data_IF_975500162271
#
_entry.id   IF_975500162271
#
_cell.length_a   1.000
_cell.length_b   1.000
_cell.length_c   1.000
_cell.angle_alpha   90.00
_cell.angle_beta   90.00
_cell.angle_gamma   90.00
#
_symmetry.space_group_name_H-M   'P 1'
#
loop_
_entity.id
_entity.type
_entity.pdbx_description
1 polymer ?
#
# COMPACT_ATOMS: atom_id res chain seq x y z
N UNK A 1 -10.99 49.52 -39.21
CA UNK A 1 -12.01 48.75 -38.01
C UNK A 1 -11.30 50.26 -37.19
N UNK A 2 -12.97 50.33 -36.53
CA UNK A 2 -12.60 52.14 -35.48
C UNK A 2 -11.98 51.52 -34.30
N UNK A 3 -11.68 52.57 -33.90
CA UNK A 3 -10.03 52.14 -32.53
C UNK A 3 -11.60 51.97 -31.64
N UNK A 4 -12.72 52.46 -31.69
CA UNK A 4 -13.86 52.06 -30.56
C UNK A 4 -14.04 50.21 -30.40
N UNK A 5 -13.88 49.93 -31.83
CA UNK A 5 -14.56 48.34 -31.83
C UNK A 5 -13.65 47.44 -31.47
N UNK A 6 -12.07 48.17 -31.35
CA UNK A 6 -10.44 47.18 -30.94
C UNK A 6 -10.93 47.55 -29.32
N UNK A 7 -11.36 48.19 -29.33
CA UNK A 7 -11.55 48.35 -27.22
C UNK A 7 -12.56 47.27 -26.34
N UNK A 8 -13.55 47.81 -26.98
CA UNK A 8 -14.83 46.32 -26.94
C UNK A 8 -14.40 45.08 -27.02
N UNK A 9 -13.64 44.87 -27.73
CA UNK A 9 -13.09 43.70 -28.24
C UNK A 9 -12.41 43.05 -27.27
N UNK A 10 -11.38 43.91 -27.12
CA UNK A 10 -10.42 43.30 -26.19
C UNK A 10 -10.83 43.64 -24.55
N UNK A 11 -11.58 44.43 -24.02
CA UNK A 11 -12.61 44.46 -23.39
C UNK A 11 -13.30 43.34 -22.63
N UNK A 12 -14.13 42.39 -24.20
CA UNK A 12 -14.99 41.27 -23.91
C UNK A 12 -13.98 39.91 -23.62
N UNK A 13 -13.00 40.21 -23.97
CA UNK A 13 -11.65 39.09 -23.84
C UNK A 13 -11.10 38.93 -22.32
N UNK A 14 -10.89 40.21 -22.10
CA UNK A 14 -10.34 40.82 -20.75
C UNK A 14 -11.59 39.52 -19.97
N UNK A 15 -12.95 40.40 -20.01
CA UNK A 15 -13.84 39.76 -18.89
C UNK A 15 -14.37 38.14 -19.59
N UNK A 16 -13.98 37.65 -20.20
CA UNK A 16 -13.89 35.84 -20.63
C UNK A 16 -12.80 34.93 -19.71
N UNK A 17 -11.83 36.35 -20.05
CA UNK A 17 -10.80 35.90 -19.21
C UNK A 17 -10.60 35.61 -17.54
N UNK A 18 -11.15 36.48 -17.73
CA UNK A 18 -11.66 36.31 -16.07
C UNK A 18 -12.51 35.48 -14.91
N UNK A 19 -13.51 35.57 -15.92
CA UNK A 19 -14.80 34.38 -15.51
C UNK A 19 -14.27 33.02 -15.83
N UNK A 20 -13.06 32.51 -16.64
CA UNK A 20 -12.66 31.95 -16.99
C UNK A 20 -11.61 31.19 -15.37
N UNK A 21 -11.05 32.05 -15.28
CA UNK A 21 -9.82 31.94 -14.28
C UNK A 21 -10.51 31.53 -13.14
N UNK A 22 -11.91 32.55 -12.39
CA UNK A 22 -12.36 32.74 -11.29
C UNK A 22 -13.69 31.65 -11.41
N UNK A 23 -14.22 31.23 -12.18
CA UNK A 23 -15.26 29.95 -11.77
C UNK A 23 -14.39 28.59 -12.34
N UNK A 24 -14.57 28.43 -14.07
CA UNK A 24 -14.19 27.69 -14.41
C UNK A 24 -13.16 26.46 -14.26
N UNK A 25 -11.60 27.25 -14.11
CA UNK A 25 -10.80 26.50 -13.29
C UNK A 25 -10.88 25.70 -12.02
N UNK A 26 -10.62 26.74 -11.04
CA UNK A 26 -10.97 26.09 -9.55
C UNK A 26 -12.61 25.34 -9.48
N UNK A 27 -13.11 25.34 -10.24
CA UNK A 27 -14.11 24.26 -10.37
C UNK A 27 -13.78 22.90 -10.93
N UNK A 28 -13.31 22.52 -11.67
CA UNK A 28 -12.64 21.72 -12.60
C UNK A 28 -11.33 21.42 -11.24
N UNK A 29 -10.98 22.10 -10.88
CA UNK A 29 -9.85 21.61 -9.70
C UNK A 29 -10.79 21.13 -8.57
N UNK A 30 -11.69 21.23 -8.49
CA UNK A 30 -12.56 20.63 -7.09
C UNK A 30 -12.80 19.32 -7.70
N UNK A 31 -13.35 19.41 -8.85
CA UNK A 31 -13.47 18.11 -9.28
C UNK A 31 -12.89 16.99 -9.25
N UNK A 32 -11.83 17.50 -9.84
CA UNK A 32 -10.49 16.14 -9.88
C UNK A 32 -10.01 16.02 -8.34
N UNK A 33 -10.47 16.93 -8.26
CA UNK A 33 -9.74 16.45 -6.19
C UNK A 33 -10.56 15.82 -5.50
N UNK A 34 -12.08 16.11 -6.09
CA UNK A 34 -13.23 14.57 -5.11
C UNK A 34 -13.10 13.36 -5.67
N UNK A 35 -12.47 13.65 -6.94
CA UNK A 35 -12.42 12.09 -8.06
C UNK A 35 -11.29 11.49 -7.27
N UNK A 36 -10.42 12.40 -7.14
CA UNK A 36 -8.60 11.32 -6.25
C UNK A 36 -8.72 11.10 -4.66
N UNK A 37 -9.94 12.13 -4.41
CA UNK A 37 -10.21 11.21 -3.12
C UNK A 37 -10.83 10.38 -2.67
N UNK A 38 -12.05 10.08 -3.18
CA UNK A 38 -12.64 9.02 -3.43
C UNK A 38 -11.97 7.85 -3.90
N UNK A 39 -10.73 7.97 -4.94
CA UNK A 39 -9.73 6.59 -5.64
C UNK A 39 -8.91 6.20 -4.66
N UNK A 40 -8.53 7.59 -3.42
CA UNK A 40 -7.54 7.01 -2.49
C UNK A 40 -8.27 6.35 -1.67
N UNK A 41 -9.34 6.60 -1.03
CA UNK A 41 -10.27 6.07 -0.01
C UNK A 41 -10.52 4.80 -0.73
N UNK A 42 -10.55 3.83 -1.54
CA UNK A 42 -10.93 2.76 -2.64
C UNK A 42 -9.95 1.87 -2.78
N UNK A 43 -8.77 2.49 -2.85
CA UNK A 43 -7.71 1.51 -3.03
C UNK A 43 -6.59 1.58 -1.12
N UNK A 44 -6.93 2.50 -0.29
CA UNK A 44 -7.05 2.52 0.97
C UNK A 44 -7.63 0.74 1.33
N UNK A 45 -9.28 1.04 1.23
CA UNK A 45 -9.89 -0.06 1.58
C UNK A 45 -9.61 -1.57 0.89
N UNK A 46 -9.46 -1.66 -0.33
CA UNK A 46 -8.79 -2.48 -1.04
C UNK A 46 -7.44 -3.18 -0.29
N UNK A 47 -6.56 -2.36 0.35
CA UNK A 47 -5.06 -3.13 1.06
C UNK A 47 -5.53 -3.54 2.52
N UNK A 48 -6.56 -3.14 3.28
CA UNK A 48 -6.91 -2.98 4.49
C UNK A 48 -7.41 -4.78 4.20
N UNK A 49 -8.29 -4.56 3.55
CA UNK A 49 -9.14 -6.54 2.98
C UNK A 49 -8.00 -7.12 2.91
N UNK A 50 -7.21 -6.59 1.43
CA UNK A 50 -5.62 -7.49 1.44
C UNK A 50 -4.89 -8.32 2.61
N UNK A 51 -4.83 -7.40 3.40
CA UNK A 51 -3.92 -7.35 4.84
C UNK A 51 -4.58 -8.04 5.66
N UNK A 52 -5.86 -7.95 5.64
CA UNK A 52 -6.45 -9.38 6.88
C UNK A 52 -6.95 -10.55 5.89
N UNK A 53 -6.80 -10.63 4.78
CA UNK A 53 -7.21 -11.81 4.30
C UNK A 53 -5.25 -12.45 4.23
N UNK A 54 -4.58 -11.95 4.38
CA UNK A 54 -3.02 -12.60 4.64
C UNK A 54 -3.11 -12.81 5.75
N UNK A 55 -3.08 -11.77 7.06
CA UNK A 55 -3.50 -12.43 8.30
C UNK A 55 -4.35 -13.58 8.63
N UNK A 56 -5.40 -13.59 8.23
CA UNK A 56 -6.19 -15.40 8.24
C UNK A 56 -5.45 -16.02 7.44
N UNK A 57 -4.98 -15.97 6.54
CA UNK A 57 -4.41 -17.41 6.06
C UNK A 57 -2.92 -17.35 6.72
N UNK A 58 -1.88 -16.50 7.17
CA UNK A 58 -1.10 -17.19 8.28
C UNK A 58 -1.44 -17.56 9.80
N UNK A 59 -2.37 -17.17 9.99
CA UNK A 59 -3.15 -17.68 11.10
C UNK A 59 -3.26 -19.34 10.92
N UNK A 60 -4.38 -19.38 9.83
CA UNK A 60 -4.50 -20.59 9.51
C UNK A 60 -3.35 -21.67 8.72
N UNK A 61 -1.87 -21.05 9.37
CA UNK A 61 -0.37 -22.33 9.02
C UNK A 61 -0.22 -22.80 10.09
N UNK A 62 -0.69 -23.90 10.20
CA UNK A 62 -0.03 -24.61 11.86
C UNK A 62 1.55 -24.46 11.36
N UNK A 63 1.85 -23.50 12.81
CA UNK A 63 3.32 -23.15 12.89
C UNK A 63 4.74 -23.93 12.45
N UNK A 64 4.82 -23.22 10.98
CA UNK A 64 5.58 -23.84 10.06
C UNK A 64 7.14 -23.54 10.71
N UNK A 65 7.21 -23.34 11.77
CA UNK A 65 8.90 -23.08 12.44
C UNK A 65 8.46 -23.91 13.96
N UNK A 66 8.16 -25.15 13.89
CA UNK A 66 8.79 -26.19 14.62
C UNK A 66 10.09 -26.32 14.31
N UNK A 67 10.88 -25.18 14.35
CA UNK A 67 12.40 -25.64 14.63
C UNK A 67 12.91 -25.42 15.90
N UNK A 68 12.40 -26.58 16.92
CA UNK A 68 13.01 -26.56 18.12
C UNK A 68 14.58 -26.87 18.21
N UNK A 69 15.05 -26.10 18.58
CA UNK A 69 16.70 -25.84 18.73
C UNK A 69 16.51 -26.99 20.33
N UNK A 70 17.67 -28.17 19.39
CA UNK A 70 17.45 -29.30 20.70
C UNK A 70 18.93 -29.29 20.92
N UNK A 71 19.77 -29.66 22.23
CA UNK A 71 21.06 -29.92 22.70
C UNK A 71 21.18 -31.32 22.31
N UNK A 72 22.38 -31.46 21.93
CA UNK A 72 22.14 -33.45 21.85
C UNK A 72 22.89 -33.51 23.83
N UNK A 73 22.41 -34.02 23.93
CA UNK A 73 23.34 -34.87 25.41
C UNK A 73 24.37 -35.16 25.48
N UNK A 74 24.49 -36.36 24.04
CA UNK A 74 25.61 -36.94 23.90
C UNK A 74 27.26 -36.23 23.59
N UNK A 75 27.02 -35.12 23.12
CA UNK A 75 28.10 -34.48 22.51
C UNK A 75 27.93 -33.04 22.08
N UNK A 76 27.03 -32.41 22.98
CA UNK A 76 26.50 -30.97 23.75
C UNK A 76 26.48 -30.28 21.92
N UNK A 77 26.22 -30.51 20.89
CA UNK A 77 25.76 -29.83 19.73
C UNK A 77 24.31 -29.19 19.95
N UNK A 78 24.05 -28.19 19.25
CA UNK A 78 23.10 -27.40 18.77
C UNK A 78 22.57 -28.05 17.64
N UNK A 79 21.85 -28.95 17.69
CA UNK A 79 20.77 -29.52 16.43
C UNK A 79 19.38 -28.06 16.22
N UNK A 80 19.26 -27.91 15.05
CA UNK A 80 18.18 -26.95 14.63
C UNK A 80 17.42 -27.74 13.19
N UNK A 81 16.62 -28.61 14.17
CA UNK A 81 16.04 -29.87 12.79
C UNK A 81 15.20 -30.34 13.32
N UNK A 82 13.65 -30.82 12.31
CA UNK A 82 13.10 -31.69 12.80
C UNK A 82 12.58 -32.68 13.06
N UNK A 83 14.01 -33.15 12.72
CA UNK A 83 14.12 -34.85 13.42
C UNK A 83 14.87 -35.02 14.87
N UNK A 84 14.79 -35.82 15.36
CA UNK A 84 15.31 -35.88 16.60
C UNK A 84 16.06 -36.76 16.41
N UNK A 85 17.34 -36.58 15.66
CA UNK A 85 18.48 -37.22 15.58
C UNK A 85 19.60 -35.80 15.45
N UNK A 86 20.81 -35.94 15.86
CA UNK A 86 21.76 -35.11 16.08
C UNK A 86 22.85 -35.44 14.53
N UNK A 87 22.59 -33.92 14.05
CA UNK A 87 23.37 -33.86 12.90
C UNK A 87 25.15 -34.19 12.80
N UNK A 88 25.53 -34.21 14.33
CA UNK A 88 27.23 -33.93 14.53
C UNK A 88 27.14 -35.86 15.11
N UNK A 89 26.25 -36.31 15.81
CA UNK A 89 26.65 -37.65 16.29
C UNK A 89 25.96 -38.52 15.71
N UNK A 90 24.73 -38.54 15.10
CA UNK A 90 23.74 -39.44 14.65
C UNK A 90 22.78 -39.61 16.10
N UNK A 91 22.99 -39.71 17.10
CA UNK A 91 22.88 -39.80 18.32
C UNK A 91 21.32 -38.77 18.36
N UNK A 92 20.43 -40.06 19.18
CA UNK A 92 18.75 -39.60 19.33
C UNK A 92 19.03 -38.27 20.10
N UNK A 93 17.69 -37.40 19.89
CA UNK A 93 17.95 -36.00 20.04
C UNK A 93 16.27 -36.20 20.87
N UNK A 94 16.23 -36.91 22.45
CA UNK A 94 15.32 -36.49 22.97
C UNK A 94 14.14 -35.04 23.69
N UNK A 95 13.67 -35.23 22.79
CA UNK A 95 12.48 -33.85 23.23
C UNK A 95 12.39 -33.24 25.04
#
# INVERSE_FOLDING_TARGET
MDSFGSVILVGVLIIMSLIWLTFIMPYAESKKSEELDAEEKDISRQYEAKVTQREIEFAGVPNALDWSMQICQDCGFVNICRTGTCLRCGGTLTT
#
